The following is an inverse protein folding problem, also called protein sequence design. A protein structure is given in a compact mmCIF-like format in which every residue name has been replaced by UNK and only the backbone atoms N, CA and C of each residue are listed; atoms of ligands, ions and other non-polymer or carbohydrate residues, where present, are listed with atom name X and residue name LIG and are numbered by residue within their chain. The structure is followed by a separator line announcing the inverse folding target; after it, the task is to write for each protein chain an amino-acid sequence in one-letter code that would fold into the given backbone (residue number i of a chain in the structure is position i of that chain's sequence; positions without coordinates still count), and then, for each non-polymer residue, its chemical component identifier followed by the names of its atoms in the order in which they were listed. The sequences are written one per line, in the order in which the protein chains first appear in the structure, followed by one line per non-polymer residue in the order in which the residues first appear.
data_IF_477334302185
#
_entry.id   IF_477334302185
#
_cell.length_a   1.000
_cell.length_b   1.000
_cell.length_c   1.000
_cell.angle_alpha   90.00
_cell.angle_beta   90.00
_cell.angle_gamma   90.00
#
_symmetry.space_group_name_H-M   'P 1'
#
loop_
_entity.id
_entity.type
_entity.pdbx_description
1 polymer ?
#
# COMPACT_ATOMS: atom_id res chain seq x y z
N UNK A 1 -24.36 -40.27 27.14
CA UNK A 1 -24.63 -39.74 25.34
C UNK A 1 -23.38 -40.19 24.81
N UNK A 2 -23.65 -40.93 23.61
CA UNK A 2 -21.95 -41.16 22.34
C UNK A 2 -22.32 -39.71 22.17
N UNK A 3 -20.28 -39.56 22.13
CA UNK A 3 -20.26 -38.57 21.39
C UNK A 3 -20.59 -38.30 20.01
N UNK A 4 -20.79 -36.77 19.86
CA UNK A 4 -21.26 -36.71 18.72
C UNK A 4 -20.20 -37.41 17.46
N UNK A 5 -19.10 -37.54 17.87
CA UNK A 5 -18.04 -38.44 16.92
C UNK A 5 -17.93 -39.53 16.76
N UNK A 6 -18.63 -40.28 17.80
CA UNK A 6 -19.13 -41.70 17.85
C UNK A 6 -20.46 -41.80 17.01
N UNK A 7 -21.23 -41.01 16.70
CA UNK A 7 -22.39 -40.71 16.27
C UNK A 7 -22.18 -40.52 14.71
N UNK A 8 -21.38 -39.83 14.19
CA UNK A 8 -21.03 -40.01 12.72
C UNK A 8 -20.53 -40.98 12.48
N UNK A 9 -19.46 -41.69 13.19
CA UNK A 9 -18.70 -42.76 12.82
C UNK A 9 -19.69 -43.95 12.31
N UNK A 10 -20.52 -44.02 13.62
CA UNK A 10 -21.99 -45.05 13.31
C UNK A 10 -22.62 -44.89 12.58
N UNK A 11 -22.65 -43.11 11.67
CA UNK A 11 -23.79 -43.39 10.78
C UNK A 11 -22.81 -43.61 9.20
N UNK A 12 -21.55 -43.42 9.04
CA UNK A 12 -20.78 -43.53 8.26
C UNK A 12 -20.73 -44.86 8.13
N UNK A 13 -20.59 -45.62 9.36
CA UNK A 13 -20.40 -47.41 9.00
C UNK A 13 -21.84 -48.14 8.84
N UNK A 14 -23.17 -47.26 9.49
CA UNK A 14 -24.07 -47.59 8.40
C UNK A 14 -24.03 -47.69 7.38
N UNK A 15 -24.01 -46.70 6.72
CA UNK A 15 -24.23 -46.45 5.47
C UNK A 15 -23.16 -47.56 4.60
N UNK A 16 -21.65 -47.38 4.87
CA UNK A 16 -20.92 -48.26 4.48
C UNK A 16 -21.49 -49.51 4.36
N UNK A 17 -22.09 -50.44 5.90
CA UNK A 17 -23.04 -51.87 5.84
C UNK A 17 -24.35 -51.65 4.51
N UNK A 18 -25.16 -50.80 4.45
CA UNK A 18 -26.07 -50.48 3.61
C UNK A 18 -25.92 -50.86 2.27
N UNK A 19 -24.19 -50.39 1.73
CA UNK A 19 -23.42 -50.10 0.30
C UNK A 19 -23.20 -51.46 0.30
N UNK A 20 -22.65 -51.97 1.06
CA UNK A 20 -21.71 -53.86 1.02
C UNK A 20 -22.59 -55.02 0.93
N UNK A 21 -23.81 -55.06 2.06
CA UNK A 21 -23.95 -56.05 2.38
C UNK A 21 -25.57 -56.03 1.94
N UNK A 22 -26.23 -54.86 1.99
CA UNK A 22 -28.00 -54.90 1.31
C UNK A 22 -27.93 -54.72 0.05
N UNK A 23 -27.09 -54.17 -0.48
CA UNK A 23 -26.95 -53.88 -2.12
C UNK A 23 -26.77 -54.96 -2.93
N UNK A 24 -26.48 -56.12 -2.57
CA UNK A 24 -26.55 -57.23 -3.13
C UNK A 24 -27.98 -57.88 -4.23
N UNK A 25 -29.00 -57.93 -2.83
CA UNK A 25 -29.77 -58.61 -3.29
C UNK A 25 -31.41 -57.83 -3.10
N UNK A 26 -30.78 -56.72 -2.66
CA UNK A 26 -32.37 -55.96 -2.13
C UNK A 26 -32.90 -55.29 -3.46
N UNK A 27 -33.63 -55.55 -4.18
CA UNK A 27 -34.35 -55.30 -5.29
C UNK A 27 -35.70 -53.96 -5.36
N UNK A 28 -35.68 -53.41 -4.13
CA UNK A 28 -36.96 -52.31 -3.44
C UNK A 28 -35.86 -51.25 -4.05
N UNK A 29 -36.49 -50.58 -5.76
CA UNK A 29 -36.07 -49.25 -5.38
C UNK A 29 -36.94 -47.96 -5.03
N UNK A 30 -37.66 -48.36 -4.34
CA UNK A 30 -38.66 -47.38 -3.32
C UNK A 30 -37.41 -47.24 -1.99
N UNK A 31 -37.52 -47.94 -1.20
CA UNK A 31 -36.51 -48.32 -0.33
C UNK A 31 -34.95 -47.48 -0.11
N UNK A 32 -34.62 -47.75 -1.42
CA UNK A 32 -33.56 -47.27 -2.23
C UNK A 32 -33.63 -45.87 -1.96
N UNK A 33 -34.60 -45.06 -2.97
CA UNK A 33 -35.15 -43.76 -3.39
C UNK A 33 -35.41 -43.35 -1.55
N UNK A 34 -35.68 -43.20 -0.28
CA UNK A 34 -35.88 -43.33 0.90
C UNK A 34 -34.91 -42.88 1.21
N UNK A 35 -33.97 -44.15 1.45
CA UNK A 35 -32.82 -44.09 1.78
C UNK A 35 -31.90 -43.12 1.54
N UNK A 36 -31.66 -42.98 0.22
CA UNK A 36 -30.74 -41.38 -0.62
C UNK A 36 -31.52 -40.79 -0.13
N UNK A 37 -32.91 -39.65 0.11
CA UNK A 37 -33.36 -38.88 0.80
C UNK A 37 -33.05 -38.64 1.99
N UNK A 38 -32.65 -39.71 2.44
CA UNK A 38 -32.54 -39.45 4.23
C UNK A 38 -31.01 -39.04 4.55
N UNK A 39 -30.00 -39.59 3.66
CA UNK A 39 -28.97 -39.56 3.42
C UNK A 39 -28.25 -38.07 2.46
N UNK A 40 -29.35 -37.18 1.88
CA UNK A 40 -28.87 -35.92 1.28
C UNK A 40 -29.58 -35.16 2.30
N UNK A 41 -30.65 -35.56 2.84
CA UNK A 41 -31.35 -34.68 3.91
C UNK A 41 -30.00 -34.33 5.21
N UNK A 42 -29.63 -35.45 5.99
CA UNK A 42 -28.49 -35.51 6.54
C UNK A 42 -26.87 -34.79 6.46
N UNK A 43 -26.99 -35.12 5.11
CA UNK A 43 -25.63 -34.46 4.30
C UNK A 43 -25.94 -32.65 4.35
N UNK A 44 -27.16 -32.30 3.94
CA UNK A 44 -27.34 -31.40 4.05
C UNK A 44 -27.43 -30.33 5.54
N UNK A 45 -28.20 -30.66 6.52
CA UNK A 45 -28.03 -30.38 7.90
C UNK A 45 -26.79 -30.22 8.54
N UNK A 46 -25.56 -31.23 7.64
CA UNK A 46 -24.62 -31.59 8.32
C UNK A 46 -24.11 -29.92 7.61
N UNK A 47 -23.95 -30.00 6.15
CA UNK A 47 -22.81 -28.90 5.63
C UNK A 47 -23.79 -27.46 6.40
N UNK A 48 -24.83 -27.04 7.14
CA UNK A 48 -25.24 -25.90 7.06
C UNK A 48 -24.95 -26.00 8.75
N UNK A 49 -24.66 -26.79 9.11
CA UNK A 49 -24.28 -26.59 10.72
C UNK A 49 -22.40 -26.65 10.70
N UNK A 50 -21.95 -26.87 9.94
CA UNK A 50 -20.48 -26.70 9.58
C UNK A 50 -20.79 -25.31 9.22
N UNK A 51 -21.48 -24.98 8.36
CA UNK A 51 -20.85 -23.48 7.72
C UNK A 51 -21.58 -22.77 8.94
N UNK A 52 -22.57 -22.49 10.01
CA UNK A 52 -22.75 -21.97 11.08
C UNK A 52 -21.49 -22.12 11.36
N UNK A 53 -20.66 -23.19 12.21
CA UNK A 53 -19.80 -23.19 12.66
C UNK A 53 -18.62 -22.66 12.46
N UNK A 54 -18.07 -22.28 11.04
CA UNK A 54 -16.93 -21.77 10.35
C UNK A 54 -17.49 -20.38 10.45
N UNK A 55 -18.79 -20.03 10.49
CA UNK A 55 -18.38 -18.33 11.27
C UNK A 55 -18.43 -17.76 12.76
N UNK A 56 -17.93 -19.08 13.06
CA UNK A 56 -17.67 -18.99 14.99
C UNK A 56 -16.27 -18.83 14.75
N UNK A 57 -15.84 -18.64 13.73
CA UNK A 57 -14.19 -19.46 14.39
C UNK A 57 -13.58 -19.10 15.14
N UNK A 58 -13.33 -17.25 15.30
CA UNK A 58 -13.36 -16.52 16.82
C UNK A 58 -13.40 -16.97 17.85
N UNK A 59 -14.86 -17.54 17.76
CA UNK A 59 -14.79 -18.21 19.23
C UNK A 59 -14.36 -19.48 19.64
N UNK A 60 -14.73 -20.35 19.15
CA UNK A 60 -14.41 -21.86 19.35
C UNK A 60 -12.56 -21.75 19.02
N UNK A 61 -12.17 -21.29 18.30
CA UNK A 61 -10.59 -21.27 18.50
C UNK A 61 -10.09 -22.62 17.95
N UNK A 62 -10.66 -23.37 17.30
CA UNK A 62 -10.39 -24.93 16.74
C UNK A 62 -9.38 -25.10 16.29
N UNK A 63 -8.37 -26.70 16.34
CA UNK A 63 -6.91 -26.19 15.27
C UNK A 63 -7.51 -26.34 13.65
N UNK A 64 -6.56 -25.32 13.41
CA UNK A 64 -6.51 -25.47 12.17
C UNK A 64 -6.71 -27.07 11.20
N UNK A 65 -6.35 -27.69 11.77
CA UNK A 65 -6.13 -29.59 11.00
C UNK A 65 -7.56 -30.17 10.79
N UNK A 66 -8.12 -29.31 12.44
CA UNK A 66 -10.17 -29.83 12.32
C UNK A 66 -10.74 -28.84 11.37
N UNK A 67 -10.53 -27.44 11.24
CA UNK A 67 -11.30 -26.77 10.25
C UNK A 67 -10.93 -27.21 8.69
N UNK A 68 -9.83 -27.72 8.62
CA UNK A 68 -9.22 -28.50 6.79
C UNK A 68 -9.86 -29.40 6.80
N UNK A 69 -9.99 -30.08 8.19
CA UNK A 69 -10.43 -31.69 7.98
C UNK A 69 -12.28 -31.83 7.56
N UNK A 70 -12.90 -30.25 7.91
CA UNK A 70 -14.18 -30.01 8.16
C UNK A 70 -14.53 -29.45 6.72
N UNK A 71 -13.75 -28.98 6.50
CA UNK A 71 -13.77 -28.51 4.89
C UNK A 71 -13.72 -28.99 3.68
N UNK A 72 -12.65 -29.89 4.10
CA UNK A 72 -12.34 -30.99 3.06
C UNK A 72 -13.43 -32.15 2.67
N UNK A 73 -13.97 -32.49 3.98
CA UNK A 73 -15.19 -33.21 4.03
C UNK A 73 -16.73 -32.82 3.75
N UNK A 74 -16.56 -31.28 4.19
CA UNK A 74 -17.77 -30.22 3.85
C UNK A 74 -17.52 -29.12 2.61
N UNK A 75 -17.34 -28.72 1.61
CA UNK A 75 -16.87 -27.64 1.09
C UNK A 75 -17.74 -26.90 0.83
N UNK A 76 -19.00 -27.12 0.53
CA UNK A 76 -20.25 -26.69 0.51
C UNK A 76 -20.65 -25.70 2.08
N UNK A 77 -20.03 -26.32 2.93
CA UNK A 77 -20.09 -25.53 4.14
C UNK A 77 -19.48 -23.73 4.08
N UNK A 78 -18.39 -23.64 2.97
CA UNK A 78 -18.05 -22.71 2.73
C UNK A 78 -18.93 -21.65 1.64
N UNK A 79 -19.84 -21.80 1.40
CA UNK A 79 -20.58 -21.44 0.78
C UNK A 79 -22.18 -20.73 1.21
N UNK A 80 -22.30 -21.38 2.90
CA UNK A 80 -23.30 -20.98 3.58
C UNK A 80 -22.74 -19.84 4.26
N UNK A 81 -23.51 -18.85 4.17
CA UNK A 81 -23.66 -17.44 4.10
C UNK A 81 -24.28 -17.19 5.63
N UNK A 82 -23.93 -16.38 6.41
CA UNK A 82 -24.39 -15.77 7.80
C UNK A 82 -25.96 -15.22 7.88
N UNK A 83 -26.80 -14.40 8.92
CA UNK A 83 -27.94 -13.93 8.66
C UNK A 83 -27.35 -12.29 8.02
N UNK A 84 -26.27 -12.00 7.92
CA UNK A 84 -25.67 -10.75 7.60
C UNK A 84 -25.12 -10.86 5.91
N UNK A 85 -25.60 -12.22 5.28
CA UNK A 85 -25.22 -12.59 3.77
C UNK A 85 -23.74 -12.81 3.61
N UNK A 86 -22.52 -12.94 4.66
CA UNK A 86 -21.17 -12.95 4.75
C UNK A 86 -21.18 -14.75 4.58
N UNK A 87 -19.59 -14.59 3.50
CA UNK A 87 -19.13 -16.01 3.80
C UNK A 87 -18.12 -16.34 4.83
N UNK A 88 -17.84 -17.18 5.43
CA UNK A 88 -16.61 -17.58 6.80
C UNK A 88 -16.04 -16.78 6.55
N UNK A 89 -15.31 -17.00 5.55
CA UNK A 89 -13.70 -15.90 5.35
C UNK A 89 -14.14 -14.40 5.22
N UNK A 90 -15.65 -14.00 5.18
CA UNK A 90 -15.47 -12.69 5.49
C UNK A 90 -15.63 -12.17 6.93
N UNK A 91 -16.77 -13.20 7.35
CA UNK A 91 -16.83 -13.62 9.07
C UNK A 91 -15.27 -13.38 9.82
N UNK A 92 -14.30 -13.98 9.02
CA UNK A 92 -13.06 -14.46 10.05
C UNK A 92 -12.69 -12.59 10.30
N UNK A 93 -12.73 -11.99 9.30
CA UNK A 93 -12.16 -10.71 9.42
C UNK A 93 -13.21 -9.66 10.73
N UNK A 94 -13.93 -10.19 10.18
CA UNK A 94 -15.01 -8.95 11.57
C UNK A 94 -14.87 -9.44 13.17
N UNK A 95 -14.53 -10.53 13.18
CA UNK A 95 -13.88 -10.67 14.83
C UNK A 95 -12.62 -9.15 15.36
N UNK A 96 -13.10 -9.10 16.30
CA UNK A 96 -12.09 -8.48 16.91
C UNK A 96 -10.57 -9.10 17.52
N UNK A 97 -10.73 -10.65 17.72
CA UNK A 97 -9.79 -11.22 17.78
C UNK A 97 -8.81 -11.49 16.51
N UNK A 98 -7.69 -11.33 16.85
CA UNK A 98 -6.72 -11.99 15.55
C UNK A 98 -6.66 -13.56 16.08
N UNK A 99 -7.02 -13.87 16.27
CA UNK A 99 -7.19 -15.45 16.61
C UNK A 99 -7.61 -16.08 15.11
N UNK A 100 -8.98 -15.51 14.88
CA UNK A 100 -9.53 -15.95 13.35
C UNK A 100 -8.51 -15.52 12.08
N UNK A 101 -7.43 -14.81 12.35
CA UNK A 101 -6.99 -14.55 11.07
C UNK A 101 -6.43 -15.46 10.84
N UNK A 102 -6.06 -16.53 11.71
CA UNK A 102 -5.10 -17.30 10.93
C UNK A 102 -5.89 -18.84 9.61
N UNK A 103 -7.22 -18.73 10.06
CA UNK A 103 -8.29 -19.32 9.15
C UNK A 103 -8.13 -18.74 7.92
N UNK A 104 -7.80 -17.44 7.51
CA UNK A 104 -8.26 -17.00 6.25
C UNK A 104 -7.54 -17.52 4.93
N UNK A 105 -6.10 -17.79 5.16
CA UNK A 105 -5.31 -18.49 4.01
C UNK A 105 -5.60 -19.79 3.65
N UNK A 106 -6.13 -20.99 4.66
CA UNK A 106 -6.78 -21.96 5.08
C UNK A 106 -8.00 -22.00 4.12
N UNK A 107 -9.06 -21.15 4.13
CA UNK A 107 -10.43 -20.74 3.82
C UNK A 107 -10.51 -20.68 2.30
N UNK A 108 -9.35 -19.42 1.83
CA UNK A 108 -9.30 -19.17 0.66
C UNK A 108 -8.68 -20.53 -0.23
N UNK A 109 -7.69 -21.21 0.45
CA UNK A 109 -7.26 -21.72 -0.17
C UNK A 109 -7.95 -22.91 -1.21
N UNK A 110 -8.88 -23.49 0.29
CA UNK A 110 -9.89 -24.68 0.06
C UNK A 110 -10.99 -24.30 -0.65
N UNK A 111 -11.19 -22.66 -0.30
CA UNK A 111 -12.39 -21.91 -1.08
C UNK A 111 -12.41 -22.44 -2.85
N UNK A 112 -11.03 -21.77 -3.39
CA UNK A 112 -10.70 -21.67 -4.60
C UNK A 112 -10.58 -23.25 -5.10
N UNK A 113 -10.23 -24.15 -4.74
CA UNK A 113 -10.15 -25.47 -4.97
C UNK A 113 -11.90 -25.62 -5.27
N UNK A 114 -13.09 -25.19 -4.32
CA UNK A 114 -14.80 -25.84 -4.27
C UNK A 114 -15.44 -24.54 -4.65
N UNK A 115 -14.41 -23.65 -5.76
CA UNK A 115 -15.43 -22.83 -6.26
C UNK A 115 -15.98 -21.74 -5.48
N UNK A 116 -15.82 -21.38 -4.14
CA UNK A 116 -16.67 -20.50 -3.32
C UNK A 116 -16.61 -18.89 -3.79
N UNK A 117 -17.39 -18.55 -3.92
CA UNK A 117 -17.69 -16.66 -4.32
C UNK A 117 -17.43 -17.04 -6.37
N UNK A 118 -17.38 -17.77 -6.78
CA UNK A 118 -17.22 -17.88 -8.41
C UNK A 118 -15.71 -17.93 -8.82
N UNK A 119 -15.64 -18.28 -9.98
CA UNK A 119 -14.30 -19.03 -10.32
C UNK A 119 -13.30 -17.92 -10.39
N UNK A 120 -13.77 -16.48 -10.15
CA UNK A 120 -12.80 -15.60 -10.39
C UNK A 120 -11.98 -14.85 -8.94
N UNK A 121 -13.27 -15.83 -7.55
CA UNK A 121 -13.47 -14.76 -6.56
C UNK A 121 -12.15 -15.27 -5.59
N UNK A 122 -11.08 -16.32 -6.15
CA UNK A 122 -10.38 -17.10 -5.17
C UNK A 122 -10.49 -17.22 -4.36
N UNK A 123 -11.82 -18.29 -3.79
CA UNK A 123 -11.86 -18.93 -2.74
C UNK A 123 -12.79 -17.64 -2.11
N UNK A 124 -13.07 -16.89 -2.40
CA UNK A 124 -14.12 -15.52 -1.57
C UNK A 124 -12.84 -14.59 -1.06
N UNK A 125 -12.12 -14.51 -1.62
CA UNK A 125 -11.32 -13.21 -0.98
C UNK A 125 -11.30 -11.88 -2.00
N UNK A 126 -12.00 -12.42 -3.19
CA UNK A 126 -12.41 -11.03 -4.28
C UNK A 126 -14.12 -10.58 -3.94
N UNK A 127 -14.83 -11.47 -3.17
CA UNK A 127 -16.25 -11.40 -3.09
C UNK A 127 -16.19 -10.43 -2.06
N UNK A 128 -17.57 -9.64 -2.63
CA UNK A 128 -17.29 -8.13 -1.80
C UNK A 128 -18.55 -8.55 -1.05
N UNK A 129 -17.84 -8.10 0.52
CA UNK A 129 -18.60 -7.95 1.68
C UNK A 129 -19.92 -7.23 2.08
N UNK A 130 -20.51 -7.57 2.14
CA UNK A 130 -22.46 -6.88 2.58
C UNK A 130 -22.41 -6.05 3.16
N UNK A 131 -21.70 -5.61 4.08
CA UNK A 131 -22.02 -4.69 5.19
C UNK A 131 -21.05 -3.57 5.04
N UNK A 132 -19.97 -3.53 3.73
CA UNK A 132 -19.82 -2.59 3.42
C UNK A 132 -20.55 -1.32 2.86
N UNK A 133 -21.37 0.00 3.07
CA UNK A 133 -22.38 0.03 2.65
C UNK A 133 -22.54 0.29 1.06
N UNK A 134 -21.30 0.44 0.75
CA UNK A 134 -20.82 1.16 -0.82
C UNK A 134 -20.85 0.21 -1.84
N UNK A 135 -21.18 -0.92 -1.38
CA UNK A 135 -20.56 -2.86 -2.13
C UNK A 135 -19.47 -2.67 -3.10
N UNK A 136 -18.39 -1.86 -2.40
CA UNK A 136 -16.90 -2.01 -2.95
C UNK A 136 -16.10 -2.58 -2.64
N UNK A 137 -16.32 -3.13 -1.28
CA UNK A 137 -15.11 -3.89 -0.56
C UNK A 137 -14.85 -5.22 -0.82
N UNK A 138 -14.11 -5.88 -1.36
CA UNK A 138 -13.86 -7.39 -1.01
C UNK A 138 -13.05 -7.42 -0.25
N UNK A 139 -13.06 -8.93 0.29
CA UNK A 139 -12.23 -9.06 1.61
C UNK A 139 -10.85 -9.25 1.53
N UNK A 140 -10.40 -8.83 0.11
CA UNK A 140 -8.87 -8.42 0.37
C UNK A 140 -8.30 -7.14 0.33
N UNK A 141 -9.29 -6.36 0.41
CA UNK A 141 -9.21 -4.73 0.40
C UNK A 141 -9.51 -4.76 2.37
N UNK A 142 -10.51 -5.51 2.75
CA UNK A 142 -11.04 -5.85 4.09
C UNK A 142 -9.61 -6.53 4.92
N UNK A 143 -8.87 -7.56 4.28
CA UNK A 143 -7.93 -7.94 5.21
C UNK A 143 -6.41 -7.08 5.09
N UNK A 144 -6.40 -5.94 4.22
CA UNK A 144 -5.54 -4.71 4.33
C UNK A 144 -6.59 -3.61 5.24
N UNK A 145 -7.58 -3.50 4.89
CA UNK A 145 -7.93 -2.19 6.15
C UNK A 145 -8.33 -2.80 7.36
N UNK A 146 -8.95 -3.99 7.36
CA UNK A 146 -8.95 -4.25 8.67
C UNK A 146 -8.83 -3.75 10.41
N UNK A 147 -9.60 -3.20 11.14
CA UNK A 147 -8.86 -2.63 12.62
C UNK A 147 -7.82 -1.59 11.83
N UNK A 148 -7.84 -0.79 11.12
CA UNK A 148 -7.16 0.21 10.99
C UNK A 148 -7.35 1.78 11.60
N UNK A 149 -8.68 1.66 12.63
CA UNK A 149 -8.46 2.86 13.60
C UNK A 149 -7.10 2.92 14.52
N UNK A 150 -7.26 3.65 15.26
CA UNK A 150 -6.58 3.89 16.57
C UNK A 150 -6.58 3.00 17.28
N UNK A 151 -6.87 1.75 17.25
CA UNK A 151 -6.90 0.80 18.04
C UNK A 151 -6.35 -0.39 17.53
N UNK A 152 -5.97 -0.96 16.72
CA UNK A 152 -5.22 -2.25 16.44
C UNK A 152 -3.62 -2.34 17.12
N UNK A 153 -3.46 -3.35 17.50
CA UNK A 153 -2.66 -3.19 18.09
C UNK A 153 -1.38 -3.78 17.13
N UNK A 154 -0.20 -4.25 18.12
CA UNK A 154 0.87 -4.60 16.87
C UNK A 154 0.63 -5.89 16.80
N UNK A 155 0.41 -6.82 17.50
CA UNK A 155 0.12 -8.02 17.10
C UNK A 155 -1.44 -8.35 16.54
N UNK A 156 -1.86 -7.72 15.93
CA UNK A 156 -3.00 -7.59 15.14
C UNK A 156 -2.38 -7.35 13.41
N UNK A 157 -1.66 -7.09 13.81
CA UNK A 157 -1.23 -6.02 12.45
C UNK A 157 0.01 -7.13 12.09
N UNK A 158 0.53 -7.24 12.79
CA UNK A 158 1.75 -8.75 12.53
C UNK A 158 0.92 -10.01 11.98
N UNK A 159 -0.49 -10.34 12.58
CA UNK A 159 -0.87 -11.13 12.34
C UNK A 159 -1.55 -11.31 10.70
N UNK A 160 -1.90 -9.65 10.41
CA UNK A 160 -2.75 -9.95 8.98
C UNK A 160 -1.17 -9.87 8.04
N UNK A 161 0.09 -9.45 8.56
CA UNK A 161 1.14 -9.62 7.62
C UNK A 161 1.61 -10.70 7.21
N UNK A 162 1.20 -11.68 8.31
CA UNK A 162 1.10 -12.98 8.20
C UNK A 162 0.09 -14.06 7.36
N UNK A 163 -1.26 -13.65 7.53
CA UNK A 163 -2.30 -13.56 6.60
C UNK A 163 -1.40 -13.33 4.95
N UNK A 164 -1.16 -11.80 5.01
CA UNK A 164 -0.69 -11.43 3.60
C UNK A 164 0.22 -12.72 2.75
N UNK A 165 1.33 -12.70 3.43
CA UNK A 165 2.46 -13.51 2.94
C UNK A 165 2.04 -15.03 2.74
N UNK A 166 0.87 -15.65 3.80
CA UNK A 166 0.44 -17.11 3.32
C UNK A 166 -0.31 -17.13 1.92
N UNK A 167 -0.94 -15.76 2.11
CA UNK A 167 -1.99 -15.91 0.78
C UNK A 167 -1.21 -15.78 -0.44
N UNK A 168 0.35 -14.84 -0.47
CA UNK A 168 1.78 -14.74 -1.42
C UNK A 168 1.72 -16.01 -1.61
N UNK A 169 1.98 -16.52 -0.36
CA UNK A 169 2.97 -18.21 -0.88
C UNK A 169 2.03 -18.93 -1.54
N UNK A 170 0.56 -18.80 -1.29
CA UNK A 170 0.03 -19.82 -1.99
C UNK A 170 -0.88 -19.61 -3.33
N UNK A 171 -0.43 -18.48 -3.72
CA UNK A 171 -0.25 -17.40 -5.48
C UNK A 171 -1.94 -17.18 -5.37
N UNK A 172 -2.63 -16.93 -3.75
CA UNK A 172 -3.56 -16.13 -3.98
C UNK A 172 -3.73 -14.40 -3.67
N UNK A 173 -2.40 -13.85 -3.39
CA UNK A 173 -2.30 -12.67 -3.56
C UNK A 173 -0.97 -12.68 -4.20
N UNK A 174 -1.42 -11.40 -5.37
CA UNK A 174 -0.11 -11.19 -6.32
C UNK A 174 -0.06 -9.83 -6.35
N UNK A 175 1.28 -8.71 -6.75
CA UNK A 175 1.63 -8.10 -7.02
C UNK A 175 1.01 -7.11 -7.84
N UNK A 176 0.37 -7.38 -8.90
CA UNK A 176 -1.20 -6.83 -9.18
C UNK A 176 -2.62 -5.92 -8.56
N UNK A 177 -2.38 -7.15 -7.24
CA UNK A 177 -3.46 -6.95 -6.70
C UNK A 177 -3.22 -5.83 -6.00
N UNK A 178 -2.19 -5.26 -5.36
CA UNK A 178 -1.72 -4.39 -4.63
C UNK A 178 -2.27 -2.85 -4.99
N UNK A 179 -2.07 -2.94 -6.64
CA UNK A 179 -2.74 -1.59 -7.52
C UNK A 179 -4.04 -1.91 -7.66
N UNK A 180 -4.46 -3.12 -8.06
CA UNK A 180 -5.56 -3.40 -8.99
C UNK A 180 -7.07 -2.92 -7.51
N UNK A 181 -6.72 -3.55 -6.43
CA UNK A 181 -7.57 -3.31 -5.33
C UNK A 181 -7.43 -2.32 -4.31
N UNK A 182 -6.32 -1.65 -4.50
CA UNK A 182 -5.78 -0.29 -3.84
C UNK A 182 -5.28 -0.88 -2.82
N UNK A 183 -4.54 -1.56 -2.30
CA UNK A 183 -4.46 -2.29 -0.77
C UNK A 183 -3.49 -1.62 -0.13
N UNK A 184 -2.89 -1.32 -0.31
CA UNK A 184 -1.68 0.20 0.37
C UNK A 184 -2.56 1.05 0.59
N UNK A 185 -3.26 2.03 0.21
CA UNK A 185 -4.45 3.00 0.80
C UNK A 185 -5.27 2.60 1.57
N UNK A 186 -5.84 1.05 1.26
CA UNK A 186 -6.58 -0.13 2.53
C UNK A 186 -5.88 0.23 3.74
N UNK A 187 -4.40 0.00 3.72
CA UNK A 187 -3.40 -0.02 5.03
C UNK A 187 -3.31 1.27 5.59
N UNK A 188 -2.87 2.26 5.18
CA UNK A 188 -2.90 4.08 5.62
C UNK A 188 -2.90 4.52 6.78
N UNK A 189 -3.55 3.50 7.73
CA UNK A 189 -3.38 3.71 8.98
C UNK A 189 -2.50 3.54 10.06
N UNK A 190 -2.09 4.66 10.86
CA UNK A 190 -1.18 4.41 12.05
C UNK A 190 -1.12 2.85 12.70
N UNK A 191 -2.62 2.26 13.17
CA UNK A 191 -2.48 1.14 13.49
C UNK A 191 -1.92 -0.42 12.43
N UNK A 192 -1.42 0.30 10.95
CA UNK A 192 -1.72 -0.98 9.90
C UNK A 192 -0.09 -0.75 9.60
N UNK A 193 1.23 0.10 9.77
CA UNK A 193 1.78 0.31 9.63
C UNK A 193 3.06 -0.96 8.89
N UNK A 194 2.86 -2.14 9.03
CA UNK A 194 3.60 -3.55 9.40
C UNK A 194 3.17 -3.92 8.06
N UNK A 195 1.64 -4.09 7.83
CA UNK A 195 0.72 -4.19 6.72
C UNK A 195 1.08 -3.56 5.30
N UNK A 196 1.10 -1.69 5.75
CA UNK A 196 1.66 -0.91 5.05
C UNK A 196 2.97 -1.39 4.19
N UNK A 197 3.64 -1.24 5.11
CA UNK A 197 5.03 -1.56 4.78
C UNK A 197 5.68 -3.07 3.45
N UNK A 198 5.02 -4.31 4.24
CA UNK A 198 4.69 -5.57 4.00
C UNK A 198 4.33 -4.96 2.26
N UNK A 199 3.08 -4.61 1.89
CA UNK A 199 2.67 -4.30 1.13
C UNK A 199 3.62 -3.15 -0.08
N UNK A 200 3.80 -2.21 0.29
CA UNK A 200 5.08 -1.49 -0.17
C UNK A 200 6.27 -2.33 -0.95
N UNK A 201 6.68 -2.83 -0.11
CA UNK A 201 7.74 -4.06 -0.65
C UNK A 201 7.58 -4.99 -1.85
N UNK A 202 6.08 -5.37 -1.50
CA UNK A 202 5.32 -6.05 -2.63
C UNK A 202 5.28 -5.96 -3.78
N UNK A 203 4.91 -4.01 -3.88
CA UNK A 203 5.04 -3.28 -5.00
C UNK A 203 4.95 -1.82 -4.74
N UNK A 204 6.84 -1.41 -4.96
CA UNK A 204 7.40 -0.35 -4.65
C UNK A 204 6.95 0.65 -5.61
N UNK A 205 6.67 0.41 -6.95
CA UNK A 205 5.65 1.23 -7.74
C UNK A 205 4.62 2.08 -7.79
N UNK A 206 3.92 1.24 -6.61
CA UNK A 206 2.61 1.45 -6.27
C UNK A 206 2.18 3.01 -6.32
N UNK A 207 3.56 3.41 -5.40
CA UNK A 207 2.88 5.02 -4.98
C UNK A 207 3.58 6.00 -6.02
N UNK A 208 4.18 5.82 -7.08
CA UNK A 208 5.06 6.15 -8.30
C UNK A 208 3.56 6.63 -8.99
N UNK A 209 2.83 5.37 -9.49
CA UNK A 209 1.89 5.23 -10.47
C UNK A 209 0.69 5.34 -10.10
N UNK A 210 0.41 5.10 -8.81
CA UNK A 210 -1.39 5.68 -7.99
C UNK A 210 -1.93 7.18 -8.14
N UNK A 211 -2.46 7.10 -8.94
CA UNK A 211 -3.49 7.89 -9.31
C UNK A 211 -5.30 7.93 -8.91
N UNK A 212 -5.63 8.18 -7.85
CA UNK A 212 -7.39 8.28 -7.81
C UNK A 212 -8.20 9.48 -7.47
N UNK A 213 -9.14 9.77 -8.47
CA UNK A 213 -9.62 11.13 -8.31
C UNK A 213 -8.50 12.24 -8.76
N UNK A 214 -8.11 12.48 -9.50
CA UNK A 214 -7.05 13.32 -10.01
C UNK A 214 -5.87 13.59 -8.69
N UNK A 215 -5.67 12.60 -8.12
CA UNK A 215 -4.50 12.86 -6.93
C UNK A 215 -3.93 11.60 -6.66
N UNK A 216 -2.80 11.89 -7.04
CA UNK A 216 -1.51 11.39 -6.71
C UNK A 216 -1.48 10.77 -4.96
N UNK A 217 -0.71 9.57 -4.47
CA UNK A 217 -0.57 9.14 -3.32
C UNK A 217 -0.96 9.51 -2.02
N UNK A 218 0.48 10.51 -2.17
CA UNK A 218 0.28 11.35 -1.09
C UNK A 218 -0.38 12.87 -0.99
N UNK A 219 -1.12 13.19 -1.93
CA UNK A 219 -2.26 14.27 -1.89
C UNK A 219 -3.35 13.12 -1.31
N UNK A 220 -3.93 11.92 -2.02
CA UNK A 220 -4.54 11.05 -1.34
C UNK A 220 -4.51 10.74 0.40
N UNK A 221 -3.51 10.45 0.63
CA UNK A 221 -2.93 10.46 2.01
C UNK A 221 -3.42 11.54 3.09
N UNK A 222 -3.07 12.62 2.24
CA UNK A 222 -3.60 14.14 2.89
C UNK A 222 -5.04 14.45 3.02
N UNK A 223 -5.32 14.00 1.86
CA UNK A 223 -7.08 14.42 1.70
C UNK A 223 -7.66 13.30 2.55
N UNK A 224 -8.00 11.96 2.53
CA UNK A 224 -9.14 11.26 2.48
C UNK A 224 -8.61 11.23 4.70
N UNK A 225 -7.71 11.50 4.62
CA UNK A 225 -7.59 10.77 6.65
C UNK A 225 -7.15 12.30 7.57
N UNK A 226 -8.11 12.64 8.49
CA UNK A 226 -8.13 13.48 8.91
C UNK A 226 -7.03 13.74 10.08
N UNK A 227 -6.28 12.90 10.63
CA UNK A 227 -5.28 12.96 11.54
C UNK A 227 -3.54 12.91 11.16
N UNK A 228 -3.42 14.14 11.20
CA UNK A 228 -1.73 13.80 10.80
C UNK A 228 -0.90 12.81 11.61
N UNK A 229 -1.68 12.00 12.61
CA UNK A 229 -0.74 11.48 13.78
C UNK A 229 -0.72 9.63 12.21
N UNK A 230 -1.35 9.81 11.44
CA UNK A 230 -1.77 8.60 10.06
C UNK A 230 -0.55 9.10 9.03
N UNK A 231 -0.65 10.13 8.43
CA UNK A 231 0.31 11.24 7.56
C UNK A 231 1.89 10.44 8.52
N UNK A 232 1.98 10.85 9.63
CA UNK A 232 2.94 10.73 10.12
C UNK A 232 3.76 9.13 9.97
N UNK A 233 3.13 8.51 10.23
CA UNK A 233 3.13 6.68 10.58
C UNK A 233 3.44 6.19 9.07
N UNK A 234 2.94 6.55 8.05
CA UNK A 234 2.82 6.13 6.68
C UNK A 234 4.47 7.05 6.37
N UNK A 235 4.35 8.16 6.36
CA UNK A 235 5.89 8.70 5.78
C UNK A 235 6.54 8.31 6.14
N UNK A 236 7.21 7.80 7.94
CA UNK A 236 8.26 7.30 8.39
C UNK A 236 8.32 5.93 7.43
N UNK A 237 7.25 4.94 7.35
CA UNK A 237 7.40 3.71 6.66
C UNK A 237 7.90 4.48 5.11
N UNK A 238 7.69 4.59 4.37
CA UNK A 238 8.50 4.99 2.91
C UNK A 238 9.59 5.91 3.42
N UNK A 239 9.70 6.54 3.61
CA UNK A 239 11.41 7.23 4.16
C UNK A 239 12.19 5.82 4.65
N UNK A 240 11.57 5.36 5.80
CA UNK A 240 12.46 3.98 5.96
C UNK A 240 13.23 3.05 5.22
N UNK A 241 12.07 2.80 3.67
CA UNK A 241 12.34 1.83 2.79
C UNK A 241 12.82 2.30 1.56
N UNK A 242 12.68 3.50 1.53
CA UNK A 242 12.24 4.17 -0.33
C UNK A 242 12.59 5.79 -0.11
N UNK A 243 13.82 6.19 1.11
CA UNK A 243 14.15 7.65 0.63
C UNK A 243 13.92 8.62 0.15
N UNK A 244 14.64 7.69 -1.02
CA UNK A 244 13.60 8.85 -2.65
C UNK A 244 12.32 9.11 -2.77
N UNK A 245 11.79 8.44 -2.30
CA UNK A 245 10.06 8.67 -2.81
C UNK A 245 10.04 9.92 -1.41
N UNK A 246 11.05 10.41 -0.37
CA UNK A 246 10.41 11.70 -0.37
C UNK A 246 10.14 13.15 -1.51
N UNK A 247 10.87 12.73 -2.45
CA UNK A 247 10.42 13.31 -3.07
C UNK A 247 8.66 13.64 -3.75
N UNK A 248 7.99 12.72 -3.76
CA UNK A 248 6.64 12.57 -3.69
C UNK A 248 6.09 13.77 -2.85
N UNK A 249 6.41 14.26 -1.87
CA UNK A 249 6.03 15.33 -1.40
C UNK A 249 6.07 16.51 -1.81
N UNK A 250 6.84 16.78 -3.13
CA UNK A 250 6.66 17.69 -3.63
C UNK A 250 6.52 18.04 -4.97
N UNK A 251 5.45 16.60 -5.70
CA UNK A 251 4.60 16.50 -6.29
C UNK A 251 3.91 17.13 -6.60
N UNK A 252 3.23 17.47 -7.80
CA UNK A 252 1.93 18.60 -7.81
C UNK A 252 0.93 17.47 -7.97
N UNK A 253 -0.41 18.24 -8.18
CA UNK A 253 -1.58 17.46 -8.18
C UNK A 253 -1.90 17.62 -9.54
N UNK A 254 -2.90 16.72 -10.07
CA UNK A 254 -3.14 16.88 -11.90
C UNK A 254 -3.17 17.81 -11.81
N UNK A 255 -3.88 19.04 -11.34
CA UNK A 255 -4.03 20.27 -11.62
C UNK A 255 -3.25 21.15 -11.86
N UNK A 256 -2.15 20.59 -11.14
CA UNK A 256 -0.71 21.82 -11.34
C UNK A 256 -0.90 22.66 -10.17
N UNK A 257 -1.71 22.89 -9.43
CA UNK A 257 -1.82 24.06 -8.13
C UNK A 257 -1.75 23.61 -7.49
N UNK A 258 -1.34 22.72 -6.81
CA UNK A 258 -0.22 22.67 -5.13
C UNK A 258 0.47 21.63 -5.01
N UNK A 259 1.53 21.41 -4.22
CA UNK A 259 2.59 20.43 -4.14
C UNK A 259 1.89 19.78 -2.91
N UNK A 260 1.92 18.52 -2.48
CA UNK A 260 1.30 17.50 -1.33
C UNK A 260 2.25 18.16 -0.21
N UNK A 261 2.68 18.55 -0.19
CA UNK A 261 3.73 19.36 1.09
C UNK A 261 2.78 20.16 1.83
N UNK A 262 2.44 21.39 0.44
CA UNK A 262 1.45 22.77 0.43
C UNK A 262 -0.03 21.96 1.06
N UNK A 263 -0.50 21.40 0.46
CA UNK A 263 -1.43 20.61 0.97
C UNK A 263 -1.53 20.44 2.52
N UNK A 264 -0.53 19.92 2.69
CA UNK A 264 -0.19 19.53 3.98
C UNK A 264 -0.28 20.72 5.07
N UNK A 265 0.76 21.40 4.60
CA UNK A 265 0.45 22.85 5.84
C UNK A 265 -0.98 23.56 5.31
N UNK A 266 -1.97 23.64 4.33
CA UNK A 266 -2.95 23.83 4.34
C UNK A 266 -3.86 23.04 5.28
N UNK A 267 -3.90 21.87 5.49
CA UNK A 267 -4.94 20.89 6.38
C UNK A 267 -4.40 20.65 7.72
N UNK A 268 -3.23 20.35 8.15
CA UNK A 268 -2.79 20.49 9.24
C UNK A 268 -1.96 21.61 9.65
N UNK A 269 -1.48 22.56 9.30
CA UNK A 269 -0.96 23.73 9.76
C UNK A 269 0.55 23.75 9.45
N UNK A 270 1.25 24.76 9.36
CA UNK A 270 3.11 24.57 9.16
C UNK A 270 3.90 24.27 10.11
N UNK A 271 3.64 24.56 11.41
CA UNK A 271 4.19 23.84 12.41
C UNK A 271 3.74 22.56 12.63
N UNK A 272 2.79 22.05 12.64
CA UNK A 272 2.66 20.58 12.63
C UNK A 272 3.43 19.35 11.43
N UNK A 273 3.16 20.26 10.58
CA UNK A 273 3.62 19.47 8.94
C UNK A 273 4.94 19.76 9.10
N UNK A 274 5.81 20.81 9.18
CA UNK A 274 6.92 20.85 9.40
C UNK A 274 7.47 20.11 10.63
N UNK A 275 7.43 19.57 11.44
CA UNK A 275 8.08 19.08 12.44
C UNK A 275 7.93 17.33 12.41
N UNK A 276 6.79 17.17 11.65
CA UNK A 276 6.99 15.78 11.06
C UNK A 276 7.95 15.54 9.77
N UNK A 277 8.12 16.89 9.30
CA UNK A 277 8.76 16.72 8.26
C UNK A 277 10.58 16.24 8.52
N UNK A 278 10.47 17.23 9.47
CA UNK A 278 11.68 17.35 10.05
C UNK A 278 11.91 16.26 10.95
N UNK A 279 11.13 15.71 11.31
CA UNK A 279 11.74 14.60 11.94
C UNK A 279 12.16 12.82 10.86
N UNK A 280 10.58 12.62 10.13
CA UNK A 280 11.36 12.42 9.11
C UNK A 280 12.78 12.00 8.41
N UNK A 281 13.48 13.40 7.94
CA UNK A 281 14.59 13.81 6.99
C UNK A 281 15.20 13.65 7.92
N UNK A 282 15.25 14.43 9.36
CA UNK A 282 16.79 14.46 10.52
C UNK A 282 17.39 12.69 10.20
N UNK A 283 17.02 11.79 10.25
CA UNK A 283 17.29 10.46 10.33
C UNK A 283 17.59 10.06 8.69
N UNK A 284 17.03 10.47 7.73
CA UNK A 284 17.71 10.19 6.42
C UNK A 284 18.79 11.28 5.97
N UNK A 285 19.98 11.72 6.63
CA UNK A 285 20.68 13.22 6.71
C UNK A 285 21.40 13.49 5.56
N UNK A 286 21.29 12.56 4.10
CA UNK A 286 21.43 12.95 3.00
C UNK A 286 20.63 13.20 1.97
N UNK A 287 19.57 13.31 2.56
CA UNK A 287 18.14 13.57 1.62
C UNK A 287 18.24 15.26 0.88
N UNK A 288 18.41 15.43 -0.04
CA UNK A 288 18.43 16.99 -0.49
C UNK A 288 17.13 17.25 -0.58
N UNK A 289 16.27 17.74 0.57
CA UNK A 289 15.39 17.89 0.56
C UNK A 289 15.27 20.12 -0.14
N UNK A 290 15.98 20.85 0.09
CA UNK A 290 16.04 21.93 -0.53
C UNK A 290 15.78 22.06 -2.15
N UNK A 291 16.31 21.08 -2.84
CA UNK A 291 16.51 20.72 -4.04
C UNK A 291 15.00 20.60 -4.70
N UNK A 292 14.90 19.47 -4.08
CA UNK A 292 13.07 18.71 -4.33
C UNK A 292 12.04 20.64 -4.06
N UNK A 293 12.41 21.10 -2.77
CA UNK A 293 11.48 22.25 -2.22
C UNK A 293 11.58 23.52 -3.29
N UNK A 294 12.83 23.94 -3.61
CA UNK A 294 13.20 25.16 -4.38
C UNK A 294 12.56 24.77 -6.20
N UNK A 295 13.19 23.75 -6.18
CA UNK A 295 12.67 23.79 -7.56
C UNK A 295 10.75 22.96 -8.14
N UNK A 296 10.25 22.84 -6.77
CA UNK A 296 9.10 22.40 -7.16
C UNK A 296 8.46 23.09 -6.57
N UNK A 297 8.32 23.78 -5.60
CA UNK A 297 7.18 24.64 -5.01
C UNK A 297 7.30 26.23 -5.40
N UNK A 298 5.60 26.58 -5.68
CA UNK A 298 6.03 27.78 -6.46
C UNK A 298 5.98 29.21 -5.40
N UNK A 299 5.41 28.89 -4.31
CA UNK A 299 5.18 29.80 -2.99
C UNK A 299 6.09 30.02 -2.41
N UNK A 300 6.89 31.37 -2.71
CA UNK A 300 8.41 32.17 -1.96
C UNK A 300 8.27 31.66 -0.46
N UNK A 301 7.00 31.98 0.04
CA UNK A 301 6.95 31.85 1.72
C UNK A 301 7.06 30.52 2.21
N UNK A 302 6.75 29.51 1.00
CA UNK A 302 7.08 27.75 1.65
C UNK A 302 8.31 27.60 1.31
N UNK A 303 8.88 27.79 0.01
CA UNK A 303 10.25 28.06 0.46
C UNK A 303 11.28 28.20 1.37
N UNK A 304 11.16 30.08 1.89
CA UNK A 304 11.74 30.12 2.81
C UNK A 304 12.08 29.21 4.04
N UNK A 305 10.40 28.75 4.39
CA UNK A 305 10.37 28.10 5.60
C UNK A 305 11.09 26.99 5.16
N UNK A 306 11.65 26.07 4.69
CA UNK A 306 11.84 25.03 4.08
C UNK A 306 13.28 25.08 4.22
N UNK A 307 13.66 26.47 3.96
CA UNK A 307 15.65 26.81 3.89
C UNK A 307 15.50 27.47 5.64
N UNK A 308 14.51 27.67 6.23
CA UNK A 308 14.73 27.48 7.58
C UNK A 308 15.21 26.63 8.48
N UNK A 309 13.54 25.54 7.87
CA UNK A 309 14.11 24.34 8.57
C UNK A 309 14.79 23.08 8.51
N UNK A 310 15.98 23.50 7.64
CA UNK A 310 16.70 22.29 7.23
C UNK A 310 18.11 23.60 6.52
N UNK A 311 18.15 24.00 7.37
CA UNK A 311 19.65 25.07 6.94
C UNK A 311 20.96 24.22 6.32
N UNK A 312 21.12 23.11 7.16
CA UNK A 312 22.40 21.89 6.56
C UNK A 312 22.11 21.28 5.61
N UNK A 313 20.76 21.17 4.72
CA UNK A 313 20.92 20.65 3.61
C UNK A 313 21.11 21.49 2.22
N UNK A 314 21.45 22.70 2.95
CA UNK A 314 22.03 23.75 1.69
C UNK A 314 23.06 23.06 0.99
N UNK A 315 24.68 22.54 1.65
CA UNK A 315 25.09 22.00 0.87
C UNK A 315 25.02 20.80 0.47
N UNK A 316 24.14 19.60 0.58
CA UNK A 316 23.98 18.36 0.31
C UNK A 316 23.82 18.26 -1.32
N UNK A 317 24.33 17.58 -1.98
CA UNK A 317 24.39 17.44 -3.76
C UNK A 317 22.83 16.23 -3.58
N UNK A 318 22.01 16.53 -5.00
CA UNK A 318 21.34 15.58 -5.33
C UNK A 318 22.27 14.32 -5.99
N UNK A 319 21.13 13.55 -6.22
CA UNK A 319 21.31 11.60 -6.79
C UNK A 319 21.77 11.72 -7.77
N UNK A 320 21.93 13.17 -9.16
CA UNK A 320 23.24 13.57 -9.74
C UNK A 320 24.53 14.24 -9.59
N UNK A 321 24.50 14.59 -8.14
CA UNK A 321 25.67 15.19 -7.60
C UNK A 321 26.30 16.15 -8.13
N UNK A 322 24.58 16.89 -8.18
CA UNK A 322 24.24 18.59 -8.52
C UNK A 322 24.15 19.29 -6.90
N UNK A 323 24.80 20.75 -6.88
CA UNK A 323 24.90 21.26 -5.98
C UNK A 323 23.48 22.21 -5.92
N UNK A 324 23.02 22.57 -4.78
CA UNK A 324 21.33 23.46 -4.64
C UNK A 324 21.36 24.08 -5.61
N UNK A 325 22.45 25.20 -6.32
CA UNK A 325 22.69 25.46 -7.39
C UNK A 325 22.16 25.23 -8.82
N UNK A 326 23.33 24.32 -9.07
CA UNK A 326 22.94 23.43 -10.27
C UNK A 326 21.76 23.21 -10.52
N UNK A 327 21.10 22.58 -9.28
CA UNK A 327 19.71 22.02 -9.46
C UNK A 327 18.56 23.21 -9.73
N UNK A 328 18.97 24.04 -9.31
CA UNK A 328 17.98 25.38 -9.39
C UNK A 328 17.98 25.80 -11.05
N UNK A 329 19.26 26.01 -11.27
CA UNK A 329 19.57 26.14 -12.68
C UNK A 329 19.36 25.31 -13.83
N UNK A 330 19.52 23.96 -13.93
CA UNK A 330 18.73 22.47 -14.56
C UNK A 330 17.29 22.84 -14.08
N UNK A 331 16.92 22.66 -13.44
CA UNK A 331 15.52 23.34 -13.80
C UNK A 331 14.46 24.10 -13.87
N UNK A 332 15.79 24.99 -14.98
CA UNK A 332 15.40 26.24 -16.07
C UNK A 332 15.07 27.88 -15.41
N UNK A 333 14.76 28.59 -16.40
CA UNK A 333 14.66 30.23 -16.32
C UNK A 333 13.82 30.33 -15.14
N UNK A 334 12.42 29.85 -14.98
CA UNK A 334 11.27 30.46 -14.31
C UNK A 334 11.57 30.33 -12.49
N UNK A 335 12.13 28.86 -12.75
CA UNK A 335 12.51 28.50 -11.46
C UNK A 335 14.15 29.80 -10.99
N UNK A 336 14.87 29.66 -11.52
CA UNK A 336 15.46 30.47 -11.06
C UNK A 336 15.50 32.12 -10.85
N UNK A 337 14.24 32.09 -11.55
CA UNK A 337 13.23 33.64 -11.34
C UNK A 337 12.73 33.84 -9.76
N UNK A 338 12.17 32.79 -9.58
CA UNK A 338 11.78 32.21 -8.28
C UNK A 338 12.49 32.11 -7.33
N UNK A 339 13.66 31.87 -7.82
CA UNK A 339 14.63 31.46 -6.41
C UNK A 339 15.82 32.43 -6.55
N UNK A 340 15.83 33.83 -7.35
CA UNK A 340 16.78 34.92 -8.02
C UNK A 340 17.61 35.28 -6.58
N UNK A 341 17.23 35.07 -5.23
CA UNK A 341 18.09 35.73 -4.15
C UNK A 341 19.63 34.31 -3.93
N UNK A 342 18.89 33.35 -4.48
CA UNK A 342 19.83 31.86 -4.41
C UNK A 342 20.88 32.18 -5.50
N UNK A 343 20.07 32.53 -6.89
CA UNK A 343 21.26 32.84 -7.47
C UNK A 343 22.08 34.10 -7.32
N UNK A 344 21.69 35.12 -6.89
CA UNK A 344 22.47 36.38 -6.72
C UNK A 344 23.57 35.88 -5.71
N UNK A 345 23.36 35.20 -4.69
CA UNK A 345 24.56 34.53 -3.48
C UNK A 345 25.33 33.63 -4.06
N UNK A 346 25.65 33.11 -5.14
CA UNK A 346 26.43 32.12 -6.17
C UNK A 346 27.85 32.83 -5.86
N UNK A 347 28.83 31.85 -5.16
CA UNK A 347 30.29 32.05 -4.76
C UNK A 347 31.02 32.22 -6.40
N UNK A 348 32.23 32.67 -6.27
CA UNK A 348 32.77 32.56 -7.66
C UNK A 348 33.35 30.91 -7.80
N UNK A 349 33.37 30.20 -6.87
CA UNK A 349 33.73 28.73 -6.77
C UNK A 349 33.03 28.35 -7.88
N UNK A 350 31.64 28.58 -7.73
CA UNK A 350 30.79 27.61 -7.89
C UNK A 350 30.34 27.92 -9.24
N UNK A 351 30.74 29.40 -9.33
CA UNK A 351 30.72 30.08 -10.85
C UNK A 351 31.07 29.07 -12.07
N UNK A 352 32.66 28.89 -11.45
CA UNK A 352 33.37 27.77 -12.07
C UNK A 352 33.14 25.82 -12.13
N UNK A 353 32.01 25.51 -11.13
CA UNK A 353 31.41 24.88 -11.11
C UNK A 353 30.57 23.82 -12.27
N UNK A 354 31.20 23.44 -12.69
CA UNK A 354 30.77 22.39 -13.93
C UNK A 354 29.67 21.75 -13.41
N UNK A 355 28.13 21.58 -14.29
CA UNK A 355 27.17 20.67 -14.04
C UNK A 355 27.20 19.34 -14.40
N UNK A 356 27.52 18.36 -13.47
CA UNK A 356 28.00 16.64 -13.24
C UNK A 356 27.23 16.41 -14.27
N UNK A 357 26.06 16.45 -14.65
CA UNK A 357 25.70 16.00 -15.58
C UNK A 357 25.43 16.43 -17.26
N UNK A 358 25.26 17.41 -17.35
CA UNK A 358 25.24 18.34 -18.65
C UNK A 358 27.01 18.73 -18.82
N UNK A 359 27.73 18.68 -17.93
CA UNK A 359 28.87 19.35 -17.98
C UNK A 359 29.48 20.81 -18.56
N UNK A 360 28.06 21.77 -18.31
CA UNK A 360 28.33 23.06 -18.88
C UNK A 360 28.45 23.91 -17.99
N UNK A 361 28.97 24.85 -17.55
CA UNK A 361 28.84 25.95 -16.79
C UNK A 361 27.52 26.98 -16.71
N UNK A 362 27.71 27.31 -15.11
CA UNK A 362 26.40 27.91 -15.02
C UNK A 362 26.07 28.83 -16.36
N UNK A 363 26.59 29.81 -16.40
CA UNK A 363 26.49 31.29 -17.48
C UNK A 363 25.97 29.94 -18.65
N UNK A 364 26.34 29.05 -19.30
CA UNK A 364 26.33 28.40 -20.12
C UNK A 364 24.68 27.65 -20.21
N UNK A 365 24.57 27.06 -18.83
CA UNK A 365 23.10 26.48 -18.03
C UNK A 365 21.82 27.82 -17.97
N UNK A 366 22.21 28.71 -17.45
CA UNK A 366 21.48 29.85 -17.87
C UNK A 366 20.74 30.61 -19.14
N UNK A 367 21.95 30.26 -19.77
CA UNK A 367 21.87 30.70 -21.75
C UNK A 367 21.24 29.56 -21.97
N UNK A 368 20.93 28.27 -21.65
CA UNK A 368 20.94 27.06 -22.65
C UNK A 368 18.91 27.14 -22.33
N UNK A 369 18.34 26.76 -23.16
CA UNK A 369 16.89 26.11 -23.79
C UNK A 369 15.99 27.64 -24.41
N UNK A 370 14.97 26.88 -24.49
CA UNK A 370 14.10 27.99 -25.47
C UNK A 370 13.71 29.27 -24.49
N UNK A 371 14.12 29.52 -23.09
CA UNK A 371 13.66 30.73 -22.74
C UNK A 371 15.04 30.78 -21.83
N UNK A 372 16.22 30.90 -22.57
CA UNK A 372 16.99 30.96 -21.66
C UNK A 372 17.30 32.64 -21.39
N UNK A 373 18.32 33.03 -20.43
CA UNK A 373 18.29 34.39 -19.74
C UNK A 373 19.56 34.88 -20.25
N UNK A 374 19.99 35.52 -21.23
CA UNK A 374 21.48 36.20 -21.69
C UNK A 374 21.41 37.30 -20.50
N UNK A 375 20.70 37.96 -19.96
CA UNK A 375 21.09 38.91 -18.79
C UNK A 375 21.78 38.41 -17.56
N UNK A 376 20.88 37.93 -17.38
CA UNK A 376 22.09 36.84 -16.12
C UNK A 376 22.99 35.83 -16.49
N UNK A 377 23.02 34.95 -17.69
CA UNK A 377 23.95 34.77 -18.26
C UNK A 377 25.13 35.77 -18.58
N UNK A 378 25.59 37.03 -19.15
CA UNK A 378 26.33 38.37 -19.17
C UNK A 378 26.58 38.85 -17.38
N UNK A 379 25.47 38.48 -16.61
CA UNK A 379 26.14 38.67 -14.94
C UNK A 379 27.30 37.78 -14.48
N UNK A 380 27.09 36.43 -14.96
CA UNK A 380 27.96 35.49 -14.19
C UNK A 380 28.98 35.45 -14.86
N UNK A 381 29.12 35.93 -16.19
CA UNK A 381 30.44 36.21 -17.40
C UNK A 381 31.49 37.12 -16.77
N UNK A 382 30.27 38.78 -16.60
CA UNK A 382 31.08 39.62 -16.02
C UNK A 382 31.50 39.40 -14.00
N UNK A 383 30.75 38.38 -13.96
CA UNK A 383 31.51 38.26 -12.52
C UNK A 383 32.91 37.54 -12.36
N UNK A 384 32.83 36.69 -13.52
CA UNK A 384 34.04 35.85 -13.68
C UNK A 384 34.49 35.39 -15.00
N UNK A 385 35.08 36.12 -15.84
CA UNK A 385 35.01 36.35 -17.46
C UNK A 385 36.10 35.33 -17.85
N UNK A 386 37.07 34.84 -16.56
CA UNK A 386 38.32 33.60 -16.83
C UNK A 386 37.39 32.36 -17.09
N UNK A 387 36.02 32.15 -16.45
CA UNK A 387 35.11 31.20 -17.23
C UNK A 387 35.36 30.27 -18.69
N UNK A 388 35.33 31.49 -19.68
CA UNK A 388 35.08 31.26 -20.99
C UNK A 388 36.86 30.59 -21.01
N UNK A 389 37.45 31.32 -20.98
CA UNK A 389 39.19 30.93 -21.59
C UNK A 389 39.61 29.63 -21.17
N UNK A 390 38.24 29.07 -19.49
CA UNK A 390 38.82 27.47 -19.15
C UNK A 390 37.95 26.70 -20.34
N UNK A 391 36.58 26.76 -20.45
CA UNK A 391 35.85 26.28 -21.77
C UNK A 391 36.60 25.93 -22.97
N UNK A 392 37.61 26.63 -23.13
CA UNK A 392 37.80 26.51 -24.67
C UNK A 392 39.28 25.70 -24.41
N UNK A 393 39.98 25.19 -23.37
CA UNK A 393 41.05 24.65 -23.48
C UNK A 393 40.70 22.91 -23.58
N UNK A 394 39.18 22.41 -23.53
CA UNK A 394 38.79 21.39 -23.81
C UNK A 394 38.46 20.62 -24.57
N UNK A 395 38.94 21.34 -25.96
CA UNK A 395 38.18 20.26 -27.56
C UNK A 395 39.25 20.58 -27.90
N UNK A 396 40.90 19.87 -27.50
CA UNK A 396 42.06 19.63 -28.46
C UNK A 396 42.79 18.64 -27.66
N UNK A 397 41.96 17.22 -26.99
CA UNK A 397 42.95 15.94 -27.24
C UNK A 397 41.76 14.34 -27.51
#
# INVERSE_FOLDING_TARGET
MKSLRQQIFDLEMLLKCIRKDIIGDWKDETCWKDLMEIVQSTEKQLVDAFGKSLHRLGEFKPKESTVETVVKKFPDALKIKNEKNRLPIQTCLWYTSHHALKYIPLLAREGMRHNVGGGESRGGLLTLDPSCGNGQWNTLRLVANMNGGNTATKEYDESIVKVLESLKKDGLLKKEDVAEYHLMMCSTWKGCTMRFKYLLQLDPEYISSFVLDGKTFMHYLIHTWTYLCHFKAILKVIFELYPEHAGYLFQMDTDGQQTAVERAIQKYGEKETMTVIHEMISSAQEFPILHHALTSIHSPATQTLFMKSFPWAYNLRDHNNRSLIQAILAAGPKVVDENAHVFASMSDEQIYEKDPVTTIYPFAAVASGKDGDLEKSFYLLRRQPGVVDRSGTGIAE
#
